data_IF_650868581541
#
_entry.id   IF_650868581541
#
_cell.length_a   1.000
_cell.length_b   1.000
_cell.length_c   1.000
_cell.angle_alpha   90.00
_cell.angle_beta   90.00
_cell.angle_gamma   90.00
#
_symmetry.space_group_name_H-M   'P 1'
#
loop_
_entity.id
_entity.type
_entity.pdbx_description
1 polymer ?
#
# COMPACT_ATOMS: atom_id res chain seq x y z
N UNK A 1 2.75 7.67 27.33
CA UNK A 1 1.46 7.36 26.29
C UNK A 1 2.10 8.04 25.08
N UNK A 2 1.70 6.94 23.98
CA UNK A 2 2.28 6.67 22.41
C UNK A 2 1.14 7.54 21.50
N UNK A 3 1.36 8.46 20.66
CA UNK A 3 0.70 9.17 19.95
C UNK A 3 0.91 8.00 18.80
N UNK A 4 -0.09 7.48 18.28
CA UNK A 4 -0.15 6.27 17.00
C UNK A 4 -0.24 7.43 15.62
N UNK A 5 0.48 7.12 14.72
CA UNK A 5 0.34 7.56 13.22
C UNK A 5 -0.06 6.34 12.61
N UNK A 6 -1.31 6.68 11.38
CA UNK A 6 -1.21 5.36 10.80
C UNK A 6 -1.40 5.94 9.37
N UNK A 7 -1.22 4.87 8.10
CA UNK A 7 -2.13 5.82 7.08
C UNK A 7 -3.56 6.10 6.73
N UNK A 8 -4.28 6.40 7.47
CA UNK A 8 -5.71 6.67 7.82
C UNK A 8 -5.87 7.74 8.50
N UNK A 9 -5.44 7.84 9.73
CA UNK A 9 -5.21 8.66 10.81
C UNK A 9 -3.17 9.67 10.90
N UNK A 10 -2.60 10.35 9.58
CA UNK A 10 -1.32 10.23 10.04
C UNK A 10 -1.24 11.33 10.62
N UNK A 11 -2.31 12.66 10.39
CA UNK A 11 -2.20 14.15 11.26
C UNK A 11 -1.80 14.63 10.63
N UNK A 12 -0.18 15.11 10.62
CA UNK A 12 0.55 16.48 10.50
C UNK A 12 1.87 15.55 9.13
N UNK A 13 1.42 14.20 9.42
CA UNK A 13 2.25 13.67 8.33
C UNK A 13 2.06 13.47 7.09
N UNK A 14 0.79 13.39 6.66
CA UNK A 14 -0.18 13.46 5.74
C UNK A 14 0.49 13.76 4.36
N UNK A 15 1.45 14.35 4.36
CA UNK A 15 2.35 14.88 3.21
C UNK A 15 3.73 13.87 3.09
N UNK A 16 3.43 12.54 4.03
CA UNK A 16 5.12 11.84 4.24
C UNK A 16 4.34 10.34 3.89
N UNK A 17 3.17 10.14 4.12
CA UNK A 17 2.50 8.82 4.18
C UNK A 17 2.04 8.23 2.78
N UNK A 18 2.23 8.76 1.84
CA UNK A 18 1.50 8.52 0.50
C UNK A 18 2.41 9.33 -0.56
N UNK A 19 2.84 8.86 -1.80
CA UNK A 19 2.92 10.26 -3.61
C UNK A 19 1.83 10.19 -3.67
N UNK A 20 1.57 11.78 -4.20
CA UNK A 20 0.53 12.10 -4.56
C UNK A 20 0.17 11.81 -6.01
N UNK A 21 -0.69 11.80 -6.60
CA UNK A 21 -1.10 11.35 -8.43
C UNK A 21 0.20 12.58 -8.99
N UNK A 22 0.85 13.38 -9.30
CA UNK A 22 1.30 14.48 -9.63
C UNK A 22 3.06 13.89 -9.40
N UNK A 23 3.21 13.64 -8.01
CA UNK A 23 4.44 13.08 -7.76
C UNK A 23 4.66 11.58 -8.37
N UNK A 24 3.31 10.64 -8.67
CA UNK A 24 3.76 9.49 -9.41
C UNK A 24 3.96 9.87 -10.90
N UNK A 25 2.75 10.70 -11.72
CA UNK A 25 3.26 11.33 -13.13
C UNK A 25 4.36 11.29 -13.13
N UNK A 26 4.95 12.35 -12.34
CA UNK A 26 6.69 12.96 -12.54
C UNK A 26 7.25 11.69 -12.67
N UNK A 27 7.18 10.60 -11.88
CA UNK A 27 8.31 9.91 -11.54
C UNK A 27 7.53 8.30 -12.87
N UNK A 28 7.15 8.31 -13.24
CA UNK A 28 6.72 7.63 -14.56
C UNK A 28 7.00 8.04 -15.47
N UNK A 29 7.05 9.73 -15.75
CA UNK A 29 7.76 10.46 -16.60
C UNK A 29 9.02 10.22 -17.17
N UNK A 30 10.32 10.58 -15.69
CA UNK A 30 10.85 10.00 -15.38
C UNK A 30 11.89 8.44 -15.49
N UNK A 31 10.97 7.52 -15.13
CA UNK A 31 11.22 6.40 -15.65
C UNK A 31 11.16 5.60 -16.73
N UNK A 32 10.05 6.26 -17.78
CA UNK A 32 9.50 5.77 -18.81
C UNK A 32 8.74 4.90 -18.18
N UNK A 33 7.51 5.21 -17.46
CA UNK A 33 6.65 3.97 -17.04
C UNK A 33 4.86 4.18 -17.65
N UNK A 34 3.93 3.44 -17.86
CA UNK A 34 2.97 3.96 -17.62
C UNK A 34 1.98 4.39 -16.28
N UNK A 35 1.75 5.61 -16.34
CA UNK A 35 1.34 5.94 -15.11
C UNK A 35 -0.70 5.34 -14.60
N UNK A 36 -0.68 5.30 -16.26
CA UNK A 36 -2.53 3.94 -15.94
C UNK A 36 -2.08 3.33 -14.98
N UNK A 37 -1.20 2.27 -15.83
CA UNK A 37 -0.71 1.22 -14.85
C UNK A 37 -0.44 1.09 -13.61
N UNK A 38 0.46 1.73 -13.07
CA UNK A 38 0.85 2.42 -11.82
C UNK A 38 -0.49 2.38 -11.18
N UNK A 39 -1.15 3.69 -11.97
CA UNK A 39 -2.22 3.83 -10.65
C UNK A 39 -3.52 2.72 -10.77
N UNK A 40 -3.80 2.16 -11.65
CA UNK A 40 -4.76 0.56 -11.53
C UNK A 40 -4.23 0.06 -10.35
N UNK A 41 -3.09 -0.24 -9.96
CA UNK A 41 -2.35 -1.02 -9.50
C UNK A 41 -2.01 -0.75 -7.63
N UNK A 42 -2.31 1.04 -7.85
CA UNK A 42 -1.31 1.04 -6.43
C UNK A 42 -2.25 2.38 -6.01
N UNK A 43 -3.01 2.96 -6.87
CA UNK A 43 -4.27 4.09 -6.14
C UNK A 43 -5.16 3.95 -5.10
N UNK A 44 -4.27 3.15 -4.17
CA UNK A 44 -5.64 2.88 -3.11
C UNK A 44 -5.85 3.62 -1.62
N UNK A 45 -5.25 4.81 -1.54
CA UNK A 45 -5.81 5.28 -0.40
C UNK A 45 -6.30 6.66 -0.66
N UNK A 46 -7.13 7.38 0.02
CA UNK A 46 -7.94 8.89 -0.56
C UNK A 46 -8.07 9.08 0.81
N UNK A 47 -6.94 10.39 1.25
CA UNK A 47 -6.37 11.50 1.98
C UNK A 47 -7.52 13.03 2.28
N UNK A 48 -8.55 12.93 2.51
CA UNK A 48 -9.29 13.87 2.51
C UNK A 48 -9.90 14.78 0.86
N UNK A 49 -9.83 13.90 0.11
CA UNK A 49 -10.02 14.20 -1.44
C UNK A 49 -8.91 14.18 -2.15
N UNK A 50 -7.86 13.97 -1.75
CA UNK A 50 -5.98 13.45 -2.24
C UNK A 50 -6.48 12.42 -2.25
N UNK A 51 -5.96 11.97 -4.05
CA UNK A 51 -5.67 10.20 -4.10
C UNK A 51 -4.12 10.25 -3.61
N UNK A 52 -3.69 9.11 -2.74
CA UNK A 52 -2.12 8.77 -2.28
C UNK A 52 -1.94 7.26 -2.92
N UNK A 53 -0.66 7.48 -3.10
CA UNK A 53 -0.23 5.92 -3.60
C UNK A 53 0.65 5.39 -2.68
N UNK A 54 0.63 4.19 -2.49
CA UNK A 54 1.56 3.54 -1.65
C UNK A 54 2.98 3.55 -2.62
N UNK A 55 3.87 4.31 -1.02
CA UNK A 55 5.24 4.52 -1.42
C UNK A 55 6.54 3.63 -1.85
N UNK A 56 6.14 2.31 -1.21
CA UNK A 56 7.10 1.33 -1.26
C UNK A 56 6.77 0.78 -2.80
N UNK A 57 5.17 0.39 -2.78
CA UNK A 57 4.63 -0.11 -4.56
C UNK A 57 5.22 0.75 -5.63
N UNK A 58 5.39 1.95 -5.55
CA UNK A 58 5.14 2.99 -6.67
C UNK A 58 6.81 2.87 -6.85
N UNK A 59 7.46 2.97 -5.76
CA UNK A 59 9.15 3.13 -6.13
C UNK A 59 9.73 1.47 -6.85
N UNK A 60 9.26 0.33 -6.34
CA UNK A 60 9.59 -0.93 -6.62
C UNK A 60 9.20 -1.18 -8.21
N UNK A 61 7.86 -0.64 -8.64
CA UNK A 61 7.22 -0.62 -9.86
C UNK A 61 7.82 -0.17 -10.46
N UNK A 62 8.09 1.20 -10.55
CA UNK A 62 9.32 2.79 -11.48
C UNK A 62 10.51 2.24 -11.34
N UNK A 63 11.26 1.82 -10.77
CA UNK A 63 12.69 0.81 -10.46
C UNK A 63 12.66 -0.30 -11.16
N UNK A 64 11.85 -1.34 -11.02
CA UNK A 64 11.82 -2.70 -11.95
C UNK A 64 10.93 -2.78 -13.33
N UNK A 65 10.02 -1.59 -13.48
CA UNK A 65 9.78 -1.58 -14.59
C UNK A 65 8.71 -2.67 -14.68
N UNK A 66 7.84 -2.83 -13.72
CA UNK A 66 6.84 -3.89 -13.77
C UNK A 66 5.93 -3.90 -12.48
N UNK A 67 4.33 -4.11 -12.43
CA UNK A 67 3.89 -3.89 -11.47
C UNK A 67 3.68 -5.34 -10.75
N UNK A 68 3.78 -5.40 -9.47
CA UNK A 68 3.26 -6.63 -8.67
C UNK A 68 3.13 -6.55 -7.75
N UNK A 69 2.09 -7.51 -6.59
CA UNK A 69 1.97 -7.54 -5.37
C UNK A 69 3.34 -6.75 -4.00
N UNK A 70 3.84 -5.38 -4.19
CA UNK A 70 4.21 -4.89 -3.31
C UNK A 70 3.79 -4.51 -2.41
N UNK A 71 2.38 -4.17 -2.34
CA UNK A 71 1.96 -3.69 -1.46
C UNK A 71 1.59 -4.61 -0.10
N UNK A 72 2.15 -5.76 -0.31
CA UNK A 72 2.23 -6.69 0.65
C UNK A 72 3.26 -6.91 1.68
N UNK A 73 4.42 -6.13 1.06
CA UNK A 73 6.00 -5.84 1.71
C UNK A 73 5.81 -5.03 2.98
N UNK A 74 5.24 -4.52 3.46
CA UNK A 74 4.81 -3.53 4.46
C UNK A 74 4.62 -4.58 6.26
N UNK A 75 5.43 -4.20 6.60
CA UNK A 75 5.85 -5.19 8.00
C UNK A 75 4.86 -4.95 9.05
N UNK A 76 3.40 -4.44 8.69
CA UNK A 76 2.24 -4.54 9.51
C UNK A 76 1.32 -5.96 9.23
N UNK A 77 1.40 -5.97 7.77
CA UNK A 77 0.82 -6.70 7.02
C UNK A 77 1.40 -8.48 7.10
N UNK A 78 2.57 -8.37 7.30
CA UNK A 78 3.21 -9.34 7.33
C UNK A 78 3.63 -9.67 8.86
N UNK A 79 3.15 -9.09 9.87
CA UNK A 79 2.68 -9.45 11.45
C UNK A 79 1.57 -10.31 11.65
N UNK A 80 0.28 -9.53 10.84
CA UNK A 80 -0.84 -9.81 11.12
C UNK A 80 -0.96 -11.62 9.87
N UNK A 81 -0.22 -11.31 8.90
CA UNK A 81 -0.41 -12.59 7.85
C UNK A 81 0.69 -13.80 9.07
N UNK A 82 1.80 -13.66 9.69
CA UNK A 82 2.33 -14.28 10.64
C UNK A 82 1.57 -14.37 11.52
N UNK A 83 0.74 -13.48 12.26
CA UNK A 83 -0.10 -13.95 13.33
C UNK A 83 -1.32 -15.28 12.85
N UNK A 84 -2.31 -14.75 11.38
CA UNK A 84 -3.16 -15.35 10.35
C UNK A 84 -2.51 -17.08 10.67
N UNK A 85 -1.11 -17.54 10.07
CA UNK A 85 -1.06 -18.85 9.82
C UNK A 85 0.28 -18.79 11.09
N UNK A 86 -0.31 -18.44 12.54
CA UNK A 86 0.73 -18.86 13.60
C UNK A 86 -0.06 -20.33 13.94
N UNK A 87 -1.61 -20.48 13.89
CA UNK A 87 -1.73 -21.72 13.84
C UNK A 87 -2.18 -22.70 12.85
N UNK A 88 -0.87 -22.76 11.71
CA UNK A 88 -1.54 -23.28 10.54
C UNK A 88 -2.46 -22.93 9.80
N UNK A 89 -3.11 -21.97 9.71
CA UNK A 89 -3.69 -21.55 8.75
C UNK A 89 -5.89 -22.07 9.57
N UNK A 90 -5.85 -22.20 10.49
CA UNK A 90 -6.70 -22.50 11.43
C UNK A 90 -8.14 -21.09 11.58
N UNK A 91 -7.10 -20.33 11.79
CA UNK A 91 -7.50 -19.20 12.21
C UNK A 91 -8.47 -18.22 10.74
N UNK A 92 -7.46 -18.56 9.29
CA UNK A 92 -7.89 -17.99 8.43
C UNK A 92 -9.07 -18.95 7.89
N UNK A 93 -8.90 -20.43 7.99
CA UNK A 93 -10.44 -21.38 7.72
C UNK A 93 -11.55 -20.94 8.15
N UNK A 94 -11.40 -20.41 9.65
CA UNK A 94 -12.84 -20.03 10.10
C UNK A 94 -13.40 -19.00 9.71
N UNK A 95 -12.59 -18.24 9.60
CA UNK A 95 -13.07 -16.65 8.55
C UNK A 95 -13.60 -16.57 7.18
N UNK A 96 -12.90 -17.24 6.44
CA UNK A 96 -13.28 -17.84 5.35
C UNK A 96 -14.42 -18.54 4.94
N UNK A 97 -14.75 -19.40 5.95
CA UNK A 97 -16.25 -19.49 6.17
C UNK A 97 -17.32 -19.32 6.62
N UNK A 98 -16.92 -18.57 7.71
CA UNK A 98 -18.38 -17.77 7.84
C UNK A 98 -18.75 -16.52 7.17
N UNK A 99 -18.06 -15.88 6.19
CA UNK A 99 -17.88 -15.27 5.14
C UNK A 99 -18.66 -15.29 4.08
N UNK A 100 -18.89 -16.53 3.54
CA UNK A 100 -19.81 -17.30 2.71
C UNK A 100 -20.89 -18.09 3.56
#
# INVERSE_FOLDING_TARGET
MFTEYDMINPRELDSFIGFTEDEVKDLCNKYHRDFNEIKSWYNGYNLNGISLYNPISVVEAVLRGKCKDYWVQTSAIESVTNYMNYDHGVLKCIITRNIL
#
